data_IF_323491218811
#
_entry.id   IF_323491218811
#
_cell.length_a   1.000
_cell.length_b   1.000
_cell.length_c   1.000
_cell.angle_alpha   90.00
_cell.angle_beta   90.00
_cell.angle_gamma   90.00
#
_symmetry.space_group_name_H-M   'P 1'
#
loop_
_entity.id
_entity.type
_entity.pdbx_description
1 polymer ?
#
# COMPACT_ATOMS: atom_id res chain seq x y z
N UNK A 1 46.37 21.36 -1.11
CA UNK A 1 46.70 21.72 -2.18
C UNK A 1 45.62 22.79 -2.58
N UNK A 2 45.49 23.47 -3.22
CA UNK A 2 44.39 24.39 -3.62
C UNK A 2 44.21 24.27 -4.78
N UNK A 3 42.23 24.74 -4.64
CA UNK A 3 41.88 25.59 -6.19
C UNK A 3 41.10 24.48 -7.20
N UNK A 4 40.04 24.90 -8.02
CA UNK A 4 39.43 25.86 -8.09
C UNK A 4 37.71 25.10 -8.85
N UNK A 5 36.85 26.00 -8.13
CA UNK A 5 35.87 27.00 -9.03
C UNK A 5 35.06 26.97 -10.38
N UNK A 6 34.07 26.27 -10.50
CA UNK A 6 32.66 27.43 -11.23
C UNK A 6 33.70 28.25 -12.57
N UNK A 7 33.55 27.61 -13.61
CA UNK A 7 32.75 28.67 -14.63
C UNK A 7 32.92 28.14 -15.89
N UNK A 8 32.05 28.69 -17.31
CA UNK A 8 31.31 28.95 -17.50
C UNK A 8 30.79 28.98 -18.69
N UNK A 9 29.61 29.23 -19.71
CA UNK A 9 28.77 28.86 -20.70
C UNK A 9 29.85 29.04 -22.17
N UNK A 10 28.82 28.74 -22.95
CA UNK A 10 28.73 28.64 -24.56
C UNK A 10 29.77 28.47 -25.28
N UNK A 11 29.39 27.79 -26.05
CA UNK A 11 29.22 27.60 -27.48
C UNK A 11 28.77 26.72 -28.70
N UNK A 12 27.39 27.15 -29.37
CA UNK A 12 27.04 26.93 -30.23
C UNK A 12 27.96 26.98 -31.26
N UNK A 13 28.16 26.23 -32.24
CA UNK A 13 27.86 26.04 -33.85
C UNK A 13 26.63 25.64 -34.61
N UNK A 14 25.85 26.26 -35.56
CA UNK A 14 24.57 26.05 -36.28
C UNK A 14 25.32 25.50 -37.59
N UNK A 15 24.85 24.34 -37.80
CA UNK A 15 24.73 23.70 -38.97
C UNK A 15 23.99 22.83 -39.66
N UNK A 16 22.64 23.81 -40.29
CA UNK A 16 21.75 23.34 -41.43
C UNK A 16 21.92 21.71 -41.80
N UNK A 17 19.95 21.61 -41.95
CA UNK A 17 19.25 20.55 -42.36
C UNK A 17 18.00 20.31 -42.53
N UNK A 18 17.60 21.21 -43.25
CA UNK A 18 16.06 20.89 -43.33
C UNK A 18 15.37 19.91 -43.88
N UNK A 19 14.70 18.73 -43.93
CA UNK A 19 13.79 17.89 -43.81
C UNK A 19 12.29 18.05 -43.52
N UNK A 20 11.14 18.50 -44.18
CA UNK A 20 10.24 18.77 -44.58
C UNK A 20 9.19 17.13 -45.03
N UNK A 21 8.81 16.73 -44.65
CA UNK A 21 7.63 15.60 -44.89
C UNK A 21 6.80 15.74 -44.08
N UNK A 22 5.49 16.31 -44.53
CA UNK A 22 4.63 16.32 -44.99
C UNK A 22 3.58 14.98 -44.21
N UNK A 23 2.14 15.49 -43.85
CA UNK A 23 1.16 15.04 -43.05
C UNK A 23 -0.34 15.38 -44.25
N UNK A 24 -0.92 14.31 -44.29
CA UNK A 24 -2.02 15.04 -45.15
C UNK A 24 -3.20 13.96 -44.46
N UNK A 25 -4.24 15.18 -43.35
CA UNK A 25 -5.22 15.86 -44.24
C UNK A 25 -7.04 14.78 -43.52
N UNK A 26 -7.31 15.39 -42.73
CA UNK A 26 -8.52 15.04 -42.30
C UNK A 26 -9.99 15.13 -43.37
N UNK A 27 -10.94 14.38 -43.53
CA UNK A 27 -11.87 15.03 -43.99
C UNK A 27 -13.34 13.73 -43.23
N UNK A 28 -14.22 14.04 -42.87
CA UNK A 28 -15.70 13.36 -43.12
C UNK A 28 -16.41 12.79 -41.82
N UNK A 29 -17.10 13.64 -40.82
CA UNK A 29 -18.70 14.75 -40.19
C UNK A 29 -19.62 13.08 -40.07
N UNK A 30 -19.70 13.06 -38.98
CA UNK A 30 -20.91 13.48 -38.19
C UNK A 30 -22.54 12.53 -38.29
N UNK A 31 -22.42 11.79 -37.37
CA UNK A 31 -23.99 11.37 -37.26
C UNK A 31 -24.29 11.10 -35.42
N UNK A 32 -24.45 11.98 -34.77
CA UNK A 32 -25.78 11.93 -34.31
C UNK A 32 -26.58 11.00 -33.00
N UNK A 33 -26.07 11.68 -32.05
CA UNK A 33 -27.64 11.43 -30.94
C UNK A 33 -27.24 9.62 -30.23
N UNK A 34 -26.62 9.90 -29.27
CA UNK A 34 -27.20 9.19 -28.13
C UNK A 34 -27.47 10.03 -27.32
N UNK A 35 -28.30 10.82 -27.19
CA UNK A 35 -28.63 11.53 -25.54
C UNK A 35 -29.84 10.28 -25.33
N UNK A 36 -29.57 10.33 -23.95
CA UNK A 36 -30.21 9.81 -23.13
C UNK A 36 -30.31 8.01 -23.09
N UNK A 37 -29.14 7.59 -22.01
CA UNK A 37 -30.65 7.13 -20.90
C UNK A 37 -29.37 7.21 -19.87
N UNK A 38 -29.67 8.14 -18.59
CA UNK A 38 -29.15 8.18 -17.60
C UNK A 38 -29.18 7.04 -17.04
N UNK A 39 -27.91 5.93 -17.42
CA UNK A 39 -27.67 4.82 -16.49
C UNK A 39 -27.34 5.58 -15.14
N UNK A 40 -27.76 5.23 -14.05
CA UNK A 40 -27.71 5.27 -12.59
C UNK A 40 -26.06 4.55 -12.60
N UNK A 41 -25.19 4.54 -13.30
CA UNK A 41 -23.26 3.68 -13.20
C UNK A 41 -23.61 4.02 -11.80
N UNK A 42 -23.88 3.25 -11.26
CA UNK A 42 -22.80 2.89 -9.99
C UNK A 42 -22.12 2.03 -10.35
N UNK A 43 -20.68 3.24 -10.38
CA UNK A 43 -19.37 2.77 -10.30
C UNK A 43 -19.01 2.29 -9.08
N UNK A 44 -19.06 0.83 -8.96
CA UNK A 44 -18.78 0.16 -8.39
C UNK A 44 -17.12 0.48 -7.71
N UNK A 45 -16.87 0.58 -6.68
CA UNK A 45 -15.79 1.08 -6.36
C UNK A 45 -15.18 -0.55 -6.10
N UNK A 46 -13.62 -0.12 -6.42
CA UNK A 46 -12.92 -1.60 -6.42
C UNK A 46 -12.81 -2.27 -4.88
N UNK A 47 -12.99 -3.36 -4.91
CA UNK A 47 -13.52 -4.37 -4.01
C UNK A 47 -12.37 -3.36 -2.80
N UNK A 48 -11.14 -3.50 -3.13
CA UNK A 48 -10.22 -2.86 -1.79
C UNK A 48 -10.68 -1.15 -1.44
N UNK A 49 -11.04 -0.80 -1.91
CA UNK A 49 -11.88 0.55 -1.47
C UNK A 49 -13.15 0.41 -0.50
N UNK A 50 -13.55 -0.87 -0.67
CA UNK A 50 -14.88 -1.08 -0.17
C UNK A 50 -14.52 -2.06 1.55
N UNK A 51 -13.54 -2.77 1.02
CA UNK A 51 -13.01 -3.27 2.04
C UNK A 51 -12.29 -2.28 3.35
N UNK A 52 -11.75 -1.48 2.82
CA UNK A 52 -11.10 -0.34 3.51
C UNK A 52 -12.26 0.54 4.16
N UNK A 53 -13.10 0.92 3.64
CA UNK A 53 -14.05 1.66 3.70
C UNK A 53 -15.11 1.04 5.31
N UNK A 54 -15.37 -0.28 5.16
CA UNK A 54 -15.64 -1.46 6.06
C UNK A 54 -14.58 -1.03 7.43
N UNK A 55 -13.55 -2.02 7.17
CA UNK A 55 -12.46 -1.79 7.85
C UNK A 55 -12.07 -0.43 8.86
N UNK A 56 -12.12 0.35 8.31
CA UNK A 56 -12.22 1.56 9.33
C UNK A 56 -13.16 2.24 9.87
N UNK A 57 -14.36 1.35 9.72
CA UNK A 57 -15.61 1.94 10.10
C UNK A 57 -15.43 1.26 11.81
N UNK A 58 -14.54 0.05 11.90
CA UNK A 58 -13.98 -0.75 13.39
C UNK A 58 -13.25 -0.22 13.77
N UNK A 59 -11.99 0.75 13.08
CA UNK A 59 -10.87 1.60 13.63
C UNK A 59 -11.23 3.09 14.61
N UNK A 60 -11.25 2.95 15.84
CA UNK A 60 -11.05 4.26 16.65
C UNK A 60 -10.22 5.45 16.12
N UNK A 61 -10.63 6.69 16.03
CA UNK A 61 -9.42 7.81 15.56
C UNK A 61 -8.43 7.87 16.44
N UNK A 62 -8.62 7.07 17.82
CA UNK A 62 -6.92 7.38 18.48
C UNK A 62 -6.09 6.29 17.88
N UNK A 63 -6.64 4.87 16.87
CA UNK A 63 -5.51 3.71 16.49
C UNK A 63 -5.56 4.28 14.87
N UNK A 64 -6.73 5.16 14.38
CA UNK A 64 -6.44 5.67 13.36
C UNK A 64 -6.44 7.07 12.65
N UNK A 65 -5.72 7.71 12.36
CA UNK A 65 -6.09 9.54 12.87
C UNK A 65 -6.79 10.49 11.76
N UNK A 66 -6.44 9.69 10.98
CA UNK A 66 -7.11 10.37 9.40
C UNK A 66 -8.39 9.82 9.14
N UNK A 67 -8.61 8.33 9.82
CA UNK A 67 -9.85 7.21 8.55
C UNK A 67 -10.61 6.96 9.74
N UNK A 68 -10.13 6.33 11.15
CA UNK A 68 -11.10 5.84 11.95
C UNK A 68 -12.70 6.30 11.90
N UNK A 69 -13.78 5.85 12.34
CA UNK A 69 -15.20 6.33 12.47
C UNK A 69 -15.71 5.28 13.31
N UNK A 70 -14.70 4.64 14.03
CA UNK A 70 -15.84 4.05 15.61
C UNK A 70 -15.50 5.14 16.61
N UNK A 71 -16.41 5.16 17.47
CA UNK A 71 -16.63 5.82 19.02
C UNK A 71 -15.71 5.16 19.66
N UNK A 72 -14.55 6.15 20.42
CA UNK A 72 -13.58 5.97 21.07
C UNK A 72 -13.78 5.10 22.80
N UNK A 73 -13.14 3.74 22.64
CA UNK A 73 -14.09 2.93 24.25
C UNK A 73 -13.67 4.30 25.30
N UNK A 74 -14.57 4.08 26.50
CA UNK A 74 -13.86 4.70 27.61
C UNK A 74 -12.95 4.35 28.00
N UNK A 75 -11.74 5.28 28.10
CA UNK A 75 -10.74 5.19 28.72
C UNK A 75 -10.26 4.04 30.48
N UNK A 76 -9.56 3.22 30.35
CA UNK A 76 -9.36 2.45 31.26
C UNK A 76 -8.59 3.71 32.66
N UNK A 77 -9.33 3.25 33.69
CA UNK A 77 -9.00 4.63 34.85
C UNK A 77 -6.92 4.28 34.85
N UNK A 78 -6.53 3.11 34.73
CA UNK A 78 -5.04 2.90 34.51
C UNK A 78 -4.54 2.95 32.82
N UNK A 79 -3.71 3.11 32.95
CA UNK A 79 -2.82 3.54 31.41
C UNK A 79 -2.52 1.99 30.96
N UNK A 80 -2.22 0.87 30.29
CA UNK A 80 -2.35 -0.39 30.21
C UNK A 80 -0.70 0.05 29.66
N UNK A 81 0.24 -0.68 30.44
CA UNK A 81 1.57 -0.53 30.77
C UNK A 81 2.21 -2.12 29.99
N UNK A 82 2.96 -2.00 28.64
CA UNK A 82 2.82 -3.64 28.03
C UNK A 82 4.13 -4.14 29.10
N UNK A 83 4.55 -5.04 29.43
CA UNK A 83 5.46 -5.39 29.79
C UNK A 83 6.48 -6.12 28.90
N UNK A 84 7.99 -6.84 29.00
CA UNK A 84 8.43 -7.74 28.28
C UNK A 84 8.12 -9.04 28.27
N UNK A 85 7.06 -9.77 29.43
CA UNK A 85 6.65 -10.73 28.66
C UNK A 85 5.06 -11.16 28.06
N UNK A 86 4.69 -10.00 28.02
CA UNK A 86 3.19 -9.37 27.33
C UNK A 86 3.39 -10.05 25.41
N UNK A 87 4.97 -8.80 25.85
CA UNK A 87 5.03 -8.54 24.24
C UNK A 87 5.85 -10.16 23.80
N UNK A 88 5.90 -10.80 24.75
CA UNK A 88 6.41 -12.02 23.85
C UNK A 88 5.75 -12.85 23.98
N UNK A 89 4.95 -12.80 24.79
CA UNK A 89 3.20 -13.13 24.46
C UNK A 89 2.73 -12.81 23.01
N UNK A 90 2.70 -11.48 23.13
CA UNK A 90 1.89 -11.39 21.78
C UNK A 90 3.08 -11.69 20.23
N UNK A 91 4.14 -12.19 20.33
CA UNK A 91 4.82 -11.88 19.37
C UNK A 91 4.58 -13.57 18.94
N UNK A 92 4.47 -14.57 20.25
CA UNK A 92 4.20 -16.06 20.68
C UNK A 92 2.91 -16.30 19.57
N UNK A 93 1.38 -15.41 20.04
CA UNK A 93 0.20 -16.00 19.51
C UNK A 93 0.25 -15.40 17.93
N UNK A 94 1.25 -13.99 17.80
CA UNK A 94 0.89 -13.40 16.53
C UNK A 94 1.81 -14.22 15.62
N UNK A 95 2.79 -15.39 15.71
CA UNK A 95 3.33 -16.18 14.89
C UNK A 95 2.39 -17.30 14.51
N UNK A 96 1.57 -17.68 15.71
CA UNK A 96 0.33 -18.81 15.24
C UNK A 96 -0.17 -18.56 14.14
N UNK A 97 -1.12 -17.17 14.32
CA UNK A 97 -2.19 -16.14 13.17
C UNK A 97 -1.46 -16.15 12.44
N UNK A 98 -0.10 -15.91 11.96
CA UNK A 98 0.77 -15.76 10.31
C UNK A 98 0.81 -17.30 10.14
N UNK A 99 1.38 -18.19 10.84
CA UNK A 99 1.52 -19.61 10.60
C UNK A 99 0.05 -20.34 9.57
N UNK A 100 -0.94 -20.16 10.24
CA UNK A 100 -2.61 -20.47 10.07
C UNK A 100 -2.64 -19.47 8.77
N UNK A 101 -2.20 -18.82 8.21
CA UNK A 101 -3.04 -17.57 7.41
C UNK A 101 -1.93 -18.01 6.01
N UNK A 102 -0.81 -18.22 6.42
CA UNK A 102 0.47 -19.20 5.64
C UNK A 102 0.56 -20.67 5.08
N UNK A 103 -0.13 -20.94 6.02
CA UNK A 103 -0.79 -22.66 5.89
C UNK A 103 -2.04 -22.66 4.62
N UNK A 104 -3.12 -21.55 5.19
CA UNK A 104 -4.15 -21.79 4.66
C UNK A 104 -4.01 -21.47 2.65
N UNK A 105 -3.07 -20.29 2.86
CA UNK A 105 -2.95 -19.78 1.33
C UNK A 105 -2.15 -20.74 0.46
N UNK A 106 -1.02 -21.13 1.24
CA UNK A 106 -0.78 -22.48 0.39
C UNK A 106 -1.07 -23.60 0.45
N UNK A 107 -2.24 -24.22 1.23
CA UNK A 107 -3.05 -25.55 0.83
C UNK A 107 -4.39 -24.92 0.01
N UNK A 108 -4.68 -23.93 -0.53
CA UNK A 108 -5.65 -23.60 -1.43
C UNK A 108 -5.70 -22.38 -2.62
N UNK A 109 -5.33 -23.92 -4.13
CA UNK A 109 -5.13 -22.98 -4.84
C UNK A 109 -6.00 -21.89 -5.20
N UNK A 110 -6.93 -21.92 -5.19
CA UNK A 110 -7.50 -20.19 -5.08
C UNK A 110 -7.07 -19.49 -4.33
N UNK A 111 -5.96 -19.60 -3.38
CA UNK A 111 -5.11 -18.17 -2.70
C UNK A 111 -3.98 -18.30 -2.93
N UNK A 112 -3.62 -18.67 -4.65
CA UNK A 112 -2.01 -18.99 -4.39
C UNK A 112 -1.92 -17.28 -5.49
N UNK A 113 -2.83 -16.21 -5.61
CA UNK A 113 -2.17 -15.07 -5.91
C UNK A 113 -1.21 -14.40 -4.55
N UNK A 114 -1.98 -14.67 -3.30
CA UNK A 114 -1.48 -14.10 -2.18
C UNK A 114 -0.04 -15.05 -1.65
N UNK A 115 0.23 -15.86 -2.77
CA UNK A 115 1.66 -17.12 -1.97
C UNK A 115 2.96 -15.70 -2.33
N UNK A 116 3.99 -16.13 -1.34
CA UNK A 116 5.63 -15.00 -1.84
C UNK A 116 4.91 -13.55 -2.16
N UNK A 117 3.89 -13.05 -1.38
CA UNK A 117 3.52 -11.60 -1.47
C UNK A 117 4.74 -10.71 -0.87
N UNK A 118 5.70 -10.90 0.18
CA UNK A 118 6.43 -11.08 0.81
C UNK A 118 5.91 -10.22 2.45
N UNK A 119 4.83 -10.68 2.78
CA UNK A 119 4.27 -9.73 3.47
C UNK A 119 4.45 -11.55 4.72
N UNK A 120 4.78 -12.15 4.38
CA UNK A 120 4.84 -13.39 5.51
C UNK A 120 5.17 -12.96 6.54
N UNK A 121 4.96 -13.59 7.65
CA UNK A 121 5.57 -12.99 8.90
C UNK A 121 6.40 -14.41 9.80
N UNK A 122 5.64 -15.57 9.50
CA UNK A 122 6.66 -16.82 10.61
C UNK A 122 7.69 -16.44 10.80
N UNK A 123 8.69 -16.79 9.84
CA UNK A 123 9.68 -16.64 9.97
C UNK A 123 10.53 -15.61 10.74
N UNK A 124 10.16 -14.38 10.45
CA UNK A 124 10.57 -12.98 10.95
C UNK A 124 10.17 -12.80 12.35
N UNK A 125 8.76 -13.27 12.87
CA UNK A 125 8.35 -13.67 14.23
C UNK A 125 9.17 -14.82 15.02
N UNK A 126 9.47 -15.70 13.99
CA UNK A 126 10.18 -16.93 14.77
C UNK A 126 11.87 -16.29 15.13
N UNK A 127 12.50 -15.43 14.65
CA UNK A 127 13.43 -14.88 14.48
C UNK A 127 13.61 -14.17 15.93
N UNK A 128 12.45 -12.97 15.94
CA UNK A 128 12.04 -12.15 16.94
C UNK A 128 12.00 -12.58 18.06
N UNK A 129 11.53 -13.99 18.52
CA UNK A 129 10.89 -14.19 19.53
C UNK A 129 12.43 -15.07 20.06
N UNK A 130 13.21 -15.50 19.36
CA UNK A 130 14.66 -16.48 19.75
C UNK A 130 15.27 -15.40 20.06
N UNK A 131 15.51 -14.42 19.39
CA UNK A 131 16.45 -13.17 19.94
C UNK A 131 16.06 -12.72 21.74
N UNK A 132 14.63 -12.82 21.48
CA UNK A 132 14.01 -12.09 22.47
C UNK A 132 14.24 -13.17 23.96
N UNK A 133 13.94 -14.24 23.73
CA UNK A 133 14.23 -15.52 24.52
C UNK A 133 15.75 -15.58 24.77
N UNK A 134 16.62 -15.09 24.21
CA UNK A 134 17.85 -14.86 24.11
C UNK A 134 18.65 -13.89 25.30
N UNK A 135 17.70 -12.35 24.73
CA UNK A 135 18.82 -11.53 25.53
C UNK A 135 18.05 -10.89 26.78
N UNK A 136 16.69 -11.91 26.88
CA UNK A 136 15.83 -11.57 28.34
C UNK A 136 15.27 -12.90 29.06
N UNK A 137 15.57 -13.89 28.62
CA UNK A 137 15.24 -15.05 29.11
C UNK A 137 16.68 -15.38 29.86
#
# INVERSE_FOLDING_TARGET
MYAAVLLLFALVPNHSGAFVSTRPTLLRQESLIIRQSASTETTFKPILEELRDVAMKLHTREQAPKEGKAEEPKKPAEPFAPTQSDYLQFLVDSKEVYMALEDIVNGNDKLAPFRNSGLERTGALEHDINWMATEFG
#
